data_IF_404937880580
#
_entry.id   IF_404937880580
#
_cell.length_a   1.000
_cell.length_b   1.000
_cell.length_c   1.000
_cell.angle_alpha   90.00
_cell.angle_beta   90.00
_cell.angle_gamma   90.00
#
_symmetry.space_group_name_H-M   'P 1'
#
loop_
_entity.id
_entity.type
_entity.pdbx_description
1 polymer ?
#
# COMPACT_ATOMS: atom_id res chain seq x y z
N UNK A 1 -52.59 -7.16 2.51
CA UNK A 1 -51.31 -7.96 3.21
C UNK A 1 -50.46 -8.74 2.21
N UNK A 2 -49.45 -8.07 1.62
CA UNK A 2 -48.51 -8.79 0.61
C UNK A 2 -47.17 -8.39 0.61
N UNK A 3 -46.30 -9.74 0.63
CA UNK A 3 -44.84 -10.37 0.81
C UNK A 3 -43.76 -9.59 1.91
N UNK A 4 -43.88 -9.93 2.62
CA UNK A 4 -42.09 -9.65 3.27
C UNK A 4 -41.38 -10.07 2.25
N UNK A 5 -40.80 -9.44 2.10
CA UNK A 5 -38.95 -9.68 1.13
C UNK A 5 -38.25 -9.84 2.30
N UNK A 6 -37.80 -11.37 2.41
CA UNK A 6 -36.39 -11.09 3.95
C UNK A 6 -35.27 -11.36 3.62
N UNK A 7 -34.45 -11.09 3.92
CA UNK A 7 -32.38 -11.51 3.48
C UNK A 7 -32.08 -10.90 2.34
N UNK A 8 -30.60 -11.13 3.06
CA UNK A 8 -29.47 -11.31 3.16
C UNK A 8 -28.25 -10.04 3.40
N UNK A 9 -28.23 -10.03 4.82
CA UNK A 9 -26.88 -9.25 5.47
C UNK A 9 -25.70 -9.98 4.93
N UNK A 10 -25.17 -9.25 4.06
CA UNK A 10 -23.39 -9.41 4.15
C UNK A 10 -22.17 -9.11 4.77
N UNK A 11 -22.00 -9.73 6.30
CA UNK A 11 -21.19 -8.61 6.72
C UNK A 11 -19.37 -9.86 6.41
N UNK A 12 -19.05 -8.45 6.35
CA UNK A 12 -17.44 -8.65 5.27
C UNK A 12 -16.85 -8.71 6.65
N UNK A 13 -16.52 -9.56 7.21
CA UNK A 13 -15.59 -9.74 8.57
C UNK A 13 -14.21 -9.98 8.32
N UNK A 14 -13.60 -9.55 7.75
CA UNK A 14 -12.06 -8.97 7.26
C UNK A 14 -11.41 -9.16 8.85
N UNK A 15 -11.18 -10.72 9.03
CA UNK A 15 -10.46 -10.91 10.39
C UNK A 15 -9.09 -10.31 9.79
N UNK A 16 -8.07 -9.34 9.30
CA UNK A 16 -6.47 -9.49 9.95
C UNK A 16 -6.08 -9.25 10.68
N UNK A 17 -5.97 -10.40 11.45
CA UNK A 17 -5.00 -10.59 12.58
C UNK A 17 -3.52 -10.26 12.52
N UNK A 18 -2.87 -8.84 12.38
CA UNK A 18 -1.67 -8.89 11.84
C UNK A 18 -0.57 -9.37 12.91
N UNK A 19 -0.03 -10.45 12.43
CA UNK A 19 1.18 -11.56 13.48
C UNK A 19 2.38 -10.63 13.29
N UNK A 20 2.67 -10.51 13.95
CA UNK A 20 4.37 -10.44 14.22
C UNK A 20 5.93 -11.43 13.20
N UNK A 21 6.15 -10.75 11.98
CA UNK A 21 6.97 -11.00 11.25
C UNK A 21 6.20 -10.77 9.84
N UNK A 22 5.13 -10.15 9.87
CA UNK A 22 4.64 -10.35 8.43
C UNK A 22 5.19 -9.44 7.32
N UNK A 23 5.52 -10.19 6.19
CA UNK A 23 5.99 -9.94 4.88
C UNK A 23 4.71 -7.96 4.49
N UNK A 24 5.54 -7.16 4.64
CA UNK A 24 4.90 -5.54 4.01
C UNK A 24 4.79 -5.06 3.08
N UNK A 25 5.58 -6.23 2.23
CA UNK A 25 5.76 -5.86 0.72
C UNK A 25 4.36 -5.96 -0.30
N UNK A 26 3.92 -4.62 -0.70
CA UNK A 26 2.88 -5.03 -1.92
C UNK A 26 4.02 -5.55 -2.80
N UNK A 27 3.34 -6.29 -3.58
CA UNK A 27 3.53 -6.91 -5.01
C UNK A 27 2.48 -7.31 -6.15
N UNK A 28 2.91 -7.27 -7.53
CA UNK A 28 1.83 -7.53 -7.99
C UNK A 28 1.13 -8.61 -7.93
N UNK A 29 -0.72 -8.59 -7.69
CA UNK A 29 -1.24 -9.61 -7.46
C UNK A 29 -1.46 -9.19 -5.57
N UNK A 30 -0.52 -9.28 -4.93
CA UNK A 30 -0.37 -9.12 -3.50
C UNK A 30 -0.36 -8.06 -2.77
N UNK A 31 -1.63 -7.06 -3.05
CA UNK A 31 -1.47 -6.21 -2.07
C UNK A 31 -1.50 -5.91 -0.25
N UNK A 32 -1.20 -5.02 -0.07
CA UNK A 32 -0.92 -4.93 1.53
C UNK A 32 -1.83 -4.09 2.86
N UNK A 33 -2.59 -4.25 3.27
CA UNK A 33 -2.91 -3.37 4.56
C UNK A 33 -2.17 -2.31 5.36
N UNK A 34 -2.50 -1.11 5.25
CA UNK A 34 -1.67 -0.78 5.93
C UNK A 34 -1.70 -0.98 7.79
N UNK A 35 -0.65 -0.84 8.88
CA UNK A 35 -0.71 -0.79 10.07
C UNK A 35 -2.17 -0.85 10.89
N UNK A 36 -2.56 0.46 10.59
CA UNK A 36 -4.05 0.80 10.99
C UNK A 36 -5.16 0.00 10.30
N UNK A 37 -4.74 -0.74 9.14
CA UNK A 37 -5.98 -1.47 8.21
C UNK A 37 -7.01 -0.29 7.56
N UNK A 38 -6.63 0.91 7.53
CA UNK A 38 -7.38 1.74 7.04
C UNK A 38 -7.13 1.95 5.25
N UNK A 39 -5.77 1.54 5.09
CA UNK A 39 -5.45 2.11 3.54
C UNK A 39 -4.54 0.51 3.06
N UNK A 40 -4.80 0.07 1.90
CA UNK A 40 -4.32 -0.64 0.83
C UNK A 40 -3.65 -0.09 -0.05
N UNK A 41 -2.07 -1.10 -0.16
CA UNK A 41 -0.91 -0.32 -1.20
C UNK A 41 -0.96 -1.41 -2.26
N UNK A 42 -1.07 -1.36 -3.45
CA UNK A 42 -1.32 -2.01 -4.48
C UNK A 42 0.36 -1.60 -5.75
N UNK A 43 1.13 -2.82 -5.74
CA UNK A 43 1.99 -2.51 -6.97
C UNK A 43 0.98 -3.28 -7.86
N UNK A 44 0.65 -2.30 -8.42
CA UNK A 44 -0.13 -2.32 -9.89
C UNK A 44 0.69 -3.09 -10.90
N UNK A 45 1.71 -2.58 -11.25
CA UNK A 45 2.73 -3.25 -12.28
C UNK A 45 4.55 -3.24 -11.33
N UNK A 46 5.13 -3.13 -12.02
CA UNK A 46 6.60 -2.97 -11.94
C UNK A 46 7.24 -1.43 -11.98
N UNK A 47 5.87 -0.53 -11.55
CA UNK A 47 5.99 0.94 -12.22
C UNK A 47 5.36 1.67 -11.92
N UNK A 48 3.53 1.05 -11.05
CA UNK A 48 3.22 1.89 -10.88
C UNK A 48 2.44 0.92 -9.10
N UNK A 49 2.30 2.33 -8.11
CA UNK A 49 1.78 2.36 -6.78
C UNK A 49 0.47 2.79 -6.78
N UNK A 50 -0.50 2.43 -6.38
CA UNK A 50 -1.92 2.56 -5.67
C UNK A 50 -1.76 2.76 -4.42
N UNK A 51 -2.76 3.46 -3.65
CA UNK A 51 -2.68 3.76 -2.28
C UNK A 51 -4.60 3.82 -2.59
N UNK A 52 -5.21 2.67 -2.21
CA UNK A 52 -6.92 3.09 -1.57
C UNK A 52 -7.78 3.14 -0.51
N UNK A 53 -8.35 3.79 0.01
CA UNK A 53 -8.81 3.25 1.32
C UNK A 53 -9.73 1.68 1.47
N UNK A 54 -10.38 1.57 3.05
CA UNK A 54 -10.65 0.07 2.88
C UNK A 54 -12.37 0.26 1.99
N UNK A 55 -12.54 1.26 1.49
CA UNK A 55 -14.02 0.91 0.38
C UNK A 55 -13.21 0.60 -1.06
N UNK A 56 -12.25 1.18 -1.57
CA UNK A 56 -11.23 0.30 -2.96
C UNK A 56 -11.51 2.17 -3.63
N UNK A 57 -11.77 3.20 -3.01
CA UNK A 57 -11.57 4.55 -3.19
C UNK A 57 -9.60 4.63 -3.71
N UNK A 58 -9.69 4.96 -4.76
CA UNK A 58 -7.92 5.58 -4.87
C UNK A 58 -8.10 6.90 -3.85
N UNK A 59 -6.87 7.02 -2.99
CA UNK A 59 -7.05 8.04 -2.52
C UNK A 59 -4.99 8.64 -2.96
N UNK A 60 -4.35 7.76 -3.79
CA UNK A 60 -2.78 8.00 -4.03
C UNK A 60 -2.65 7.15 -5.48
N UNK A 61 -2.55 7.94 -6.58
CA UNK A 61 -1.76 6.63 -7.25
C UNK A 61 -0.31 7.33 -7.95
N UNK A 62 1.02 7.20 -8.45
CA UNK A 62 1.73 7.19 -9.36
C UNK A 62 2.71 6.20 -10.09
N UNK A 63 3.20 6.73 -11.37
CA UNK A 63 3.81 6.31 -12.25
C UNK A 63 5.06 6.44 -11.85
N UNK A 64 6.20 5.39 -12.12
CA UNK A 64 7.68 5.63 -12.19
C UNK A 64 8.35 4.88 -13.54
N UNK A 65 7.68 5.34 -14.71
CA UNK A 65 7.47 5.09 -15.69
C UNK A 65 9.43 4.59 -16.22
N UNK A 66 10.73 5.35 -15.67
CA UNK A 66 11.73 5.21 -15.44
C UNK A 66 12.29 3.76 -15.21
N UNK A 67 11.63 3.66 -13.42
CA UNK A 67 11.94 2.55 -12.58
C UNK A 67 12.14 1.19 -13.57
N UNK A 68 12.03 0.66 -14.17
CA UNK A 68 11.63 -0.61 -15.20
C UNK A 68 13.26 -1.04 -15.61
N UNK A 69 13.75 -0.33 -15.69
CA UNK A 69 15.03 -0.38 -16.39
C UNK A 69 16.55 -1.15 -15.93
N UNK A 70 16.34 -1.35 -14.31
CA UNK A 70 17.56 -1.82 -13.68
C UNK A 70 17.57 -3.17 -12.77
N UNK A 71 16.06 -3.74 -12.66
CA UNK A 71 16.00 -4.92 -11.73
C UNK A 71 14.77 -5.84 -12.62
N UNK A 72 14.60 -7.13 -12.45
CA UNK A 72 14.03 -7.69 -13.08
C UNK A 72 12.91 -7.53 -12.13
N UNK A 73 12.67 -7.12 -10.89
CA UNK A 73 11.43 -7.12 -9.91
C UNK A 73 10.53 -6.14 -9.55
N UNK A 74 11.28 -4.63 -10.42
CA UNK A 74 10.04 -3.40 -10.09
C UNK A 74 10.88 -2.66 -9.04
N UNK A 75 9.60 -1.60 -9.39
CA UNK A 75 9.79 -0.61 -7.77
C UNK A 75 9.51 -1.77 -6.57
N UNK A 76 10.11 -1.99 -5.18
CA UNK A 76 9.87 -1.66 -3.93
C UNK A 76 8.60 -1.01 -3.28
N UNK A 77 7.65 -1.51 -2.83
CA UNK A 77 6.30 -1.12 -2.39
C UNK A 77 6.42 -1.39 -0.90
N UNK A 78 6.43 -0.98 -0.02
CA UNK A 78 6.55 -1.16 1.62
C UNK A 78 5.59 -0.83 2.44
N UNK A 79 4.93 -0.80 3.20
CA UNK A 79 4.30 -0.03 4.68
C UNK A 79 5.89 0.48 5.72
N UNK A 80 5.36 1.40 6.28
CA UNK A 80 6.45 1.49 7.70
C UNK A 80 5.60 0.38 8.74
N UNK A 81 6.58 -0.32 9.46
CA UNK A 81 5.89 -1.14 10.78
C UNK A 81 4.17 -0.62 11.16
N UNK A 82 4.81 1.05 12.07
CA UNK A 82 3.50 1.67 12.45
C UNK A 82 2.88 2.81 12.30
N UNK A 83 2.53 2.82 11.41
CA UNK A 83 2.59 4.35 10.35
C UNK A 83 1.99 3.91 8.99
N UNK A 84 0.83 4.53 9.03
CA UNK A 84 0.06 4.62 7.49
C UNK A 84 1.04 5.79 6.69
N UNK A 85 2.39 4.85 6.54
CA UNK A 85 3.59 5.62 5.72
C UNK A 85 3.72 4.79 4.62
N UNK A 86 3.71 4.88 3.11
CA UNK A 86 4.67 3.89 2.16
C UNK A 86 5.82 3.97 1.78
N UNK A 87 6.50 3.20 1.49
CA UNK A 87 8.06 3.65 1.03
C UNK A 87 7.96 3.06 -0.93
N UNK A 88 8.45 3.60 -1.48
CA UNK A 88 8.67 3.14 -2.79
C UNK A 88 10.26 3.18 -2.99
N UNK A 89 10.61 2.34 -3.39
CA UNK A 89 11.82 1.84 -3.65
C UNK A 89 12.25 1.82 -4.96
N UNK A 90 12.90 2.89 -5.83
CA UNK A 90 12.76 2.59 -6.82
C UNK A 90 14.63 2.38 -7.13
N UNK A 91 15.08 0.99 -8.08
CA UNK A 91 16.37 0.42 -7.75
C UNK A 91 17.44 1.52 -8.50
N UNK A 92 18.55 1.85 -8.26
CA UNK A 92 19.11 2.55 -8.96
C UNK A 92 18.52 4.28 -8.74
N UNK A 93 17.70 4.32 -8.35
CA UNK A 93 17.35 6.09 -8.36
C UNK A 93 16.80 6.62 -7.21
N UNK A 94 15.62 7.01 -6.96
CA UNK A 94 15.44 7.14 -5.45
C UNK A 94 14.25 7.06 -4.55
N UNK A 95 14.63 7.10 -3.27
CA UNK A 95 13.54 6.38 -2.34
C UNK A 95 12.49 7.36 -1.83
N UNK A 96 11.05 7.15 -2.37
CA UNK A 96 10.29 8.00 -2.13
C UNK A 96 9.24 7.59 -0.87
N UNK A 97 8.88 8.21 0.11
CA UNK A 97 7.98 8.40 1.10
C UNK A 97 6.58 8.78 0.97
N UNK A 98 5.40 8.02 0.58
CA UNK A 98 4.37 8.36 0.91
C UNK A 98 3.41 8.71 1.69
N UNK A 99 3.03 9.41 2.34
CA UNK A 99 2.00 9.95 3.24
C UNK A 99 1.05 10.99 3.26
N UNK A 100 -0.57 10.78 3.91
CA UNK A 100 -1.32 11.58 3.91
C UNK A 100 -0.81 12.86 4.70
N UNK A 101 -0.30 14.22 4.18
CA UNK A 101 -0.45 15.29 5.26
C UNK A 101 -1.69 15.83 6.18
N UNK A 102 -1.40 16.66 7.41
CA UNK A 102 -2.19 16.80 8.17
C UNK A 102 -3.53 17.58 7.39
N UNK A 103 -4.18 17.57 6.03
CA UNK A 103 -5.16 17.97 5.07
C UNK A 103 -5.53 16.67 4.50
N UNK A 104 -5.44 15.63 4.52
CA UNK A 104 -5.46 14.06 4.32
C UNK A 104 -4.87 14.45 2.99
N UNK A 105 -4.08 14.97 1.60
CA UNK A 105 -3.73 14.97 0.86
C UNK A 105 -2.70 14.00 0.84
N UNK A 106 -2.24 13.15 0.03
CA UNK A 106 -1.23 12.12 0.16
C UNK A 106 -0.13 13.00 -0.85
N UNK A 107 0.56 12.48 -0.16
CA UNK A 107 1.90 13.37 -0.75
C UNK A 107 2.89 11.90 -1.33
N UNK A 108 4.20 12.39 -2.51
CA UNK A 108 5.13 11.45 -2.34
C UNK A 108 6.50 12.24 -2.68
N UNK A 109 7.08 12.15 -1.57
CA UNK A 109 8.23 13.09 -1.32
C UNK A 109 9.67 11.87 -1.28
N UNK A 110 11.16 12.46 -1.84
CA UNK A 110 12.25 11.78 -1.53
C UNK A 110 13.09 12.35 -0.58
N UNK A 111 13.14 10.66 0.45
CA UNK A 111 13.70 10.74 1.73
C UNK A 111 14.11 9.54 1.90
N UNK A 112 15.10 9.91 3.04
CA UNK A 112 16.20 8.63 3.33
C UNK A 112 15.22 8.23 4.00
N UNK A 113 15.50 6.68 3.54
CA UNK A 113 15.19 5.59 4.09
C UNK A 113 15.20 5.24 5.45
N UNK A 114 14.00 4.71 6.06
CA UNK A 114 13.92 4.47 7.47
C UNK A 114 14.92 3.07 7.34
N UNK A 115 15.58 3.10 9.25
CA UNK A 115 16.63 1.64 9.17
C UNK A 115 16.01 0.42 9.54
N UNK A 116 14.42 0.55 9.58
CA UNK A 116 13.63 -0.37 9.79
C UNK A 116 13.33 -1.22 8.03
N UNK A 117 13.39 -0.37 7.17
CA UNK A 117 13.33 -1.33 6.08
C UNK A 117 14.62 -1.05 5.40
N UNK A 118 15.68 -0.57 5.60
CA UNK A 118 17.11 -1.23 5.45
C UNK A 118 17.38 -2.26 5.85
N UNK A 119 16.95 -2.94 6.98
CA UNK A 119 16.87 -4.34 7.85
C UNK A 119 16.50 -5.56 7.03
N UNK A 120 15.17 -4.67 5.89
CA UNK A 120 14.89 -6.19 5.45
C UNK A 120 15.19 -6.67 4.40
N UNK A 121 16.04 -5.92 3.89
CA UNK A 121 17.59 -6.55 2.55
C UNK A 121 18.60 -6.96 2.97
#
# INVERSE_FOLDING_TARGET
MRALAALVALLLVLTGCGGDGEDRFARPGAPKQSPSGKFVAHAESASEVRVTDRNGGDVFRKSYEYATSSRADGIGVVWLSKKDQLWVLVPGDTTERIEAGPDGVWTAVEAELPGEITRLG
#
